data_IF_071446006650
#
_entry.id   IF_071446006650
#
_cell.length_a   1.000
_cell.length_b   1.000
_cell.length_c   1.000
_cell.angle_alpha   90.00
_cell.angle_beta   90.00
_cell.angle_gamma   90.00
#
_symmetry.space_group_name_H-M   'P 1'
#
loop_
_entity.id
_entity.type
_entity.pdbx_description
1 polymer ?
#
# COMPACT_ATOMS: atom_id res chain seq x y z
N UNK A 1 -37.87 -17.17 -4.82
CA UNK A 1 -37.48 -17.84 -6.02
C UNK A 1 -36.26 -18.41 -5.09
N UNK A 2 -35.79 -19.72 -5.93
CA UNK A 2 -34.68 -20.41 -5.09
C UNK A 2 -33.36 -19.81 -5.24
N UNK A 3 -32.60 -19.19 -4.08
CA UNK A 3 -31.15 -18.61 -3.80
C UNK A 3 -30.14 -19.56 -4.37
N UNK A 4 -29.73 -19.30 -5.30
CA UNK A 4 -27.81 -19.69 -6.07
C UNK A 4 -27.33 -20.83 -4.41
N UNK A 5 -27.06 -21.69 -4.36
CA UNK A 5 -27.43 -22.68 -2.90
C UNK A 5 -26.26 -23.52 -3.21
N UNK A 6 -25.97 -24.11 -4.70
CA UNK A 6 -25.52 -25.30 -5.03
C UNK A 6 -24.49 -24.74 -6.05
N UNK A 7 -23.66 -25.60 -6.38
CA UNK A 7 -23.03 -25.20 -7.49
C UNK A 7 -23.34 -25.68 -8.88
N UNK A 8 -24.45 -26.47 -9.14
CA UNK A 8 -25.18 -26.90 -10.32
C UNK A 8 -25.87 -25.94 -11.00
N UNK A 9 -26.28 -25.25 -9.72
CA UNK A 9 -27.55 -24.39 -10.16
C UNK A 9 -26.69 -23.17 -10.73
N UNK A 10 -25.54 -22.64 -9.95
CA UNK A 10 -24.59 -21.45 -10.62
C UNK A 10 -23.99 -21.68 -12.18
N UNK A 11 -23.34 -23.17 -11.95
CA UNK A 11 -23.32 -23.35 -13.63
C UNK A 11 -24.31 -23.78 -14.21
N UNK A 12 -25.57 -23.95 -14.27
CA UNK A 12 -26.94 -24.10 -15.10
C UNK A 12 -27.15 -22.46 -15.16
N UNK A 13 -27.54 -21.85 -14.39
CA UNK A 13 -27.44 -20.70 -14.73
C UNK A 13 -26.42 -19.47 -14.84
N UNK A 14 -25.19 -19.99 -14.44
CA UNK A 14 -24.13 -19.24 -15.61
C UNK A 14 -24.30 -19.69 -17.05
N UNK A 15 -24.74 -20.77 -17.30
CA UNK A 15 -24.46 -21.22 -18.92
C UNK A 15 -22.76 -21.66 -19.50
N UNK A 16 -21.88 -21.65 -18.37
CA UNK A 16 -20.68 -21.45 -18.52
C UNK A 16 -20.19 -22.96 -19.30
N UNK A 17 -21.08 -23.95 -19.93
CA UNK A 17 -20.60 -25.73 -19.99
C UNK A 17 -20.66 -25.00 -21.64
N UNK A 18 -21.60 -24.02 -22.17
CA UNK A 18 -22.20 -23.50 -23.39
C UNK A 18 -21.15 -22.31 -24.16
N UNK A 19 -20.07 -21.83 -23.05
CA UNK A 19 -19.53 -20.57 -23.39
C UNK A 19 -18.01 -21.15 -24.25
N UNK A 20 -17.81 -20.77 -25.36
CA UNK A 20 -16.61 -20.99 -26.05
C UNK A 20 -15.23 -20.43 -25.06
N UNK A 21 -14.48 -21.84 -25.89
CA UNK A 21 -12.88 -20.74 -25.13
C UNK A 21 -12.66 -21.79 -23.71
N UNK A 22 -13.95 -21.71 -23.02
CA UNK A 22 -14.32 -21.97 -21.34
C UNK A 22 -14.30 -23.96 -22.06
N UNK A 23 -13.98 -24.47 -20.35
CA UNK A 23 -13.34 -25.78 -20.79
C UNK A 23 -13.33 -26.56 -19.00
N UNK A 24 -13.40 -28.01 -19.04
CA UNK A 24 -13.69 -28.64 -17.43
C UNK A 24 -13.71 -27.26 -16.73
N UNK A 25 -15.16 -27.49 -16.49
CA UNK A 25 -15.73 -26.86 -15.48
C UNK A 25 -15.74 -27.77 -14.03
N UNK A 26 -15.38 -27.31 -13.11
CA UNK A 26 -15.36 -28.13 -11.92
C UNK A 26 -16.14 -27.57 -10.80
N UNK A 27 -17.03 -28.15 -10.04
CA UNK A 27 -17.82 -27.87 -9.48
C UNK A 27 -17.11 -27.20 -8.22
N UNK A 28 -17.45 -26.52 -7.19
CA UNK A 28 -16.72 -25.91 -5.72
C UNK A 28 -17.01 -26.92 -4.88
N UNK A 29 -16.59 -27.44 -3.79
CA UNK A 29 -17.82 -28.53 -2.85
C UNK A 29 -18.04 -27.88 -1.49
N UNK A 30 -17.28 -26.36 -1.27
CA UNK A 30 -17.72 -25.57 -0.29
C UNK A 30 -18.10 -24.38 -0.48
N UNK A 31 -18.43 -23.48 -1.75
CA UNK A 31 -19.22 -22.96 -2.16
C UNK A 31 -20.38 -22.88 -3.24
N UNK A 32 -21.30 -22.08 -3.31
CA UNK A 32 -22.06 -22.06 -4.49
C UNK A 32 -21.13 -21.52 -5.58
N UNK A 33 -20.72 -22.21 -6.16
CA UNK A 33 -19.88 -21.77 -7.46
C UNK A 33 -19.04 -23.01 -8.42
N UNK A 34 -18.31 -22.75 -9.24
CA UNK A 34 -17.99 -23.09 -10.19
C UNK A 34 -16.12 -22.72 -10.18
N UNK A 35 -14.98 -23.77 -10.49
CA UNK A 35 -14.22 -23.04 -11.61
C UNK A 35 -13.79 -23.76 -13.08
N UNK A 36 -13.11 -23.07 -13.71
CA UNK A 36 -13.09 -23.41 -15.19
C UNK A 36 -12.03 -22.72 -16.01
N UNK A 37 -11.53 -23.22 -17.01
CA UNK A 37 -10.09 -22.88 -17.51
C UNK A 37 -10.42 -22.56 -18.61
N UNK A 38 -9.66 -21.70 -19.39
CA UNK A 38 -9.45 -21.16 -20.55
C UNK A 38 -8.11 -20.88 -21.60
N UNK A 39 -8.13 -21.05 -21.66
CA UNK A 39 -6.58 -20.84 -22.99
C UNK A 39 -5.97 -19.61 -23.12
N UNK A 40 -4.32 -19.27 -22.80
CA UNK A 40 -4.40 -18.23 -22.84
C UNK A 40 -4.21 -17.88 -24.30
N UNK A 41 -4.08 -16.39 -24.54
CA UNK A 41 -3.96 -16.19 -26.36
C UNK A 41 -2.76 -16.51 -27.13
N UNK A 42 -2.42 -17.29 -28.20
CA UNK A 42 -1.70 -17.61 -28.82
C UNK A 42 -0.01 -16.78 -29.13
N UNK A 43 -0.64 -15.56 -29.15
CA UNK A 43 0.48 -14.23 -28.87
C UNK A 43 0.96 -14.16 -27.76
N UNK A 44 0.76 -14.48 -26.16
CA UNK A 44 1.39 -14.40 -24.79
C UNK A 44 2.00 -15.60 -24.53
N UNK A 45 3.15 -15.53 -24.11
CA UNK A 45 4.42 -16.54 -24.14
C UNK A 45 4.08 -17.75 -23.22
N UNK A 46 3.06 -17.61 -22.50
CA UNK A 46 2.49 -18.85 -21.36
C UNK A 46 1.96 -19.63 -22.16
N UNK A 47 1.04 -19.25 -23.27
CA UNK A 47 0.44 -20.24 -24.32
C UNK A 47 1.33 -21.09 -25.17
N UNK A 48 2.47 -20.68 -25.47
CA UNK A 48 3.65 -21.19 -25.95
C UNK A 48 3.96 -22.71 -25.20
N UNK A 49 3.83 -22.55 -23.47
CA UNK A 49 4.56 -23.68 -22.46
C UNK A 49 3.76 -24.71 -22.71
N UNK A 50 4.40 -25.87 -23.36
CA UNK A 50 3.32 -27.14 -24.13
C UNK A 50 3.75 -28.33 -22.79
N UNK A 51 3.21 -29.43 -23.36
CA UNK A 51 3.90 -30.79 -23.08
C UNK A 51 4.36 -31.49 -24.53
N UNK A 52 4.85 -32.43 -23.68
CA UNK A 52 5.60 -33.52 -25.47
C UNK A 52 4.46 -33.58 -26.52
N UNK A 53 3.14 -33.80 -26.30
CA UNK A 53 2.19 -33.41 -27.41
C UNK A 53 2.10 -32.21 -28.01
N UNK A 54 2.67 -31.32 -27.66
CA UNK A 54 2.13 -30.15 -27.95
C UNK A 54 0.93 -29.07 -27.30
N UNK A 55 0.35 -29.99 -26.38
CA UNK A 55 -0.82 -29.38 -25.42
C UNK A 55 -0.22 -28.06 -24.44
N UNK A 56 -0.74 -27.24 -24.58
CA UNK A 56 -0.26 -25.95 -23.54
C UNK A 56 -1.13 -26.47 -22.07
N UNK A 57 0.56 -26.66 -21.35
CA UNK A 57 0.28 -26.90 -19.97
C UNK A 57 0.18 -26.06 -18.83
N UNK A 58 0.08 -24.72 -19.12
CA UNK A 58 -0.07 -23.15 -18.44
C UNK A 58 -1.35 -22.82 -18.93
N UNK A 59 -2.65 -23.01 -17.95
CA UNK A 59 -4.33 -22.35 -18.20
C UNK A 59 -4.35 -21.43 -17.26
N UNK A 60 -5.12 -20.13 -17.26
CA UNK A 60 -5.67 -19.57 -16.37
C UNK A 60 -6.89 -20.37 -15.94
N UNK A 61 -6.87 -20.69 -14.66
CA UNK A 61 -8.66 -21.34 -14.03
C UNK A 61 -8.95 -20.10 -13.28
N UNK A 62 -10.59 -19.86 -13.76
CA UNK A 62 -11.31 -18.56 -13.18
C UNK A 62 -12.26 -19.20 -12.52
N UNK A 63 -12.12 -18.79 -10.99
CA UNK A 63 -13.21 -19.08 -10.06
C UNK A 63 -14.48 -18.29 -10.18
N UNK A 64 -15.90 -19.15 -10.12
CA UNK A 64 -16.63 -17.88 -10.05
C UNK A 64 -17.62 -18.57 -8.95
N UNK A 65 -17.67 -17.84 -8.11
CA UNK A 65 -19.06 -17.81 -6.95
C UNK A 65 -19.80 -16.83 -5.91
N UNK A 66 -20.62 -17.74 -5.84
CA UNK A 66 -21.90 -16.42 -5.20
C UNK A 66 -21.66 -16.75 -3.82
N UNK A 67 -21.55 -15.68 -3.00
CA UNK A 67 -21.45 -15.69 -1.36
C UNK A 67 -22.80 -15.77 -1.09
N UNK A 68 -22.81 -16.51 0.12
CA UNK A 68 -24.05 -16.32 0.99
C UNK A 68 -24.55 -15.25 1.21
N UNK A 69 -26.18 -14.78 1.52
CA UNK A 69 -26.33 -13.83 1.87
C UNK A 69 -25.84 -13.29 3.23
N UNK A 70 -25.44 -12.39 3.03
CA UNK A 70 -25.12 -11.41 4.30
C UNK A 70 -26.39 -10.18 4.94
N UNK A 71 -27.61 -9.90 3.92
CA UNK A 71 -28.35 -9.38 4.22
C UNK A 71 -29.72 -10.10 3.83
N UNK A 72 -31.19 -8.94 4.36
CA UNK A 72 -32.48 -9.61 4.43
C UNK A 72 -33.32 -9.29 2.83
N UNK A 73 -32.27 -9.20 2.50
CA UNK A 73 -32.35 -8.12 0.91
C UNK A 73 -31.96 -9.44 -0.19
N UNK A 74 -32.83 -9.49 -1.53
CA UNK A 74 -32.60 -10.60 -1.84
C UNK A 74 -31.31 -10.54 -2.81
N UNK A 75 -30.39 -10.15 -2.34
CA UNK A 75 -28.94 -9.71 -3.53
C UNK A 75 -28.07 -10.50 -2.77
N UNK A 76 -27.31 -11.36 -3.42
CA UNK A 76 -26.03 -12.01 -2.78
C UNK A 76 -24.50 -11.82 -3.74
N UNK A 77 -23.79 -11.45 -3.01
CA UNK A 77 -22.55 -10.92 -3.90
C UNK A 77 -21.98 -11.81 -4.51
N UNK A 78 -21.55 -11.68 -5.70
CA UNK A 78 -20.53 -12.58 -6.75
C UNK A 78 -18.60 -12.38 -6.54
N UNK A 79 -17.99 -13.23 -6.52
CA UNK A 79 -16.73 -13.26 -6.43
C UNK A 79 -16.33 -14.19 -7.25
N UNK A 80 -15.35 -12.90 -8.06
CA UNK A 80 -14.70 -13.39 -9.68
C UNK A 80 -12.90 -13.70 -9.12
N UNK A 81 -12.34 -14.58 -9.47
CA UNK A 81 -11.13 -14.70 -9.23
C UNK A 81 -10.24 -15.64 -10.33
N UNK A 82 -9.11 -15.29 -10.75
CA UNK A 82 -8.26 -15.75 -12.01
C UNK A 82 -6.85 -15.61 -11.60
N UNK A 83 -6.41 -17.00 -11.76
CA UNK A 83 -4.94 -17.25 -11.40
C UNK A 83 -3.94 -18.21 -12.49
N UNK A 84 -2.74 -18.22 -12.11
CA UNK A 84 -2.26 -19.11 -13.53
C UNK A 84 -2.40 -20.73 -12.71
N UNK A 85 -3.24 -22.03 -13.93
CA UNK A 85 -2.76 -23.06 -12.79
C UNK A 85 -2.10 -23.98 -14.07
N UNK A 86 -0.46 -24.43 -13.22
CA UNK A 86 -0.09 -25.62 -14.09
C UNK A 86 -0.64 -26.22 -14.33
N UNK A 87 -0.87 -27.44 -15.25
CA UNK A 87 -1.99 -28.52 -15.09
C UNK A 87 -0.72 -30.04 -15.25
N UNK A 88 0.19 -29.71 -15.28
CA UNK A 88 1.37 -30.86 -14.74
C UNK A 88 1.67 -30.03 -12.90
N UNK A 89 1.47 -31.37 -12.15
CA UNK A 89 1.89 -31.00 -10.70
C UNK A 89 2.83 -30.09 -10.72
N UNK A 90 2.76 -29.40 -9.77
CA UNK A 90 3.62 -27.68 -9.40
C UNK A 90 4.42 -28.19 -9.40
N UNK A 91 5.31 -29.34 -8.76
CA UNK A 91 6.58 -30.11 -8.91
C UNK A 91 7.40 -29.90 -9.88
N UNK A 92 6.38 -30.19 -11.05
CA UNK A 92 7.18 -30.33 -12.56
C UNK A 92 7.94 -29.50 -13.45
N UNK A 93 6.39 -28.79 -13.34
CA UNK A 93 7.24 -27.04 -14.05
C UNK A 93 8.47 -26.37 -13.22
N UNK A 94 8.70 -26.74 -11.89
CA UNK A 94 9.68 -26.06 -10.65
C UNK A 94 10.78 -26.98 -11.00
N UNK A 95 11.05 -28.64 -10.87
CA UNK A 95 11.89 -29.75 -11.01
C UNK A 95 12.88 -29.41 -11.81
N UNK A 96 13.39 -29.80 -11.52
CA UNK A 96 15.41 -30.33 -12.06
C UNK A 96 14.83 -30.80 -13.44
N UNK A 97 15.63 -30.43 -14.98
CA UNK A 97 15.54 -31.23 -15.60
C UNK A 97 15.69 -32.91 -15.59
N UNK A 98 16.21 -32.99 -14.99
CA UNK A 98 16.49 -34.66 -14.59
C UNK A 98 15.80 -35.53 -13.70
N UNK A 99 15.02 -34.96 -13.09
CA UNK A 99 13.39 -35.61 -12.30
C UNK A 99 12.77 -35.52 -12.87
N UNK A 100 12.40 -35.14 -14.39
CA UNK A 100 11.30 -35.85 -15.35
C UNK A 100 11.11 -36.76 -15.83
N UNK A 101 10.30 -37.62 -15.17
CA UNK A 101 9.98 -39.18 -15.91
C UNK A 101 10.32 -39.21 -17.37
N UNK A 102 10.76 -39.80 -18.28
CA UNK A 102 11.28 -39.73 -19.75
C UNK A 102 9.58 -40.50 -20.22
N UNK A 103 9.15 -40.84 -19.74
CA UNK A 103 7.87 -41.43 -20.45
C UNK A 103 6.19 -40.91 -19.58
N UNK A 104 6.81 -39.64 -19.19
CA UNK A 104 5.20 -38.69 -18.49
C UNK A 104 4.89 -38.01 -19.59
N UNK A 105 3.97 -38.43 -20.14
CA UNK A 105 3.21 -37.79 -21.46
C UNK A 105 2.95 -36.01 -20.88
N UNK A 106 2.48 -36.13 -19.91
CA UNK A 106 2.16 -34.34 -19.34
C UNK A 106 3.50 -33.96 -19.15
N UNK A 107 4.94 -34.15 -19.34
CA UNK A 107 5.87 -33.64 -18.52
C UNK A 107 6.01 -32.66 -19.73
N UNK A 108 6.68 -31.12 -19.40
CA UNK A 108 7.07 -30.03 -20.38
C UNK A 108 8.55 -30.30 -21.55
N UNK A 109 8.01 -29.60 -22.27
CA UNK A 109 9.30 -30.01 -23.34
C UNK A 109 10.50 -28.96 -22.63
N UNK A 110 12.12 -29.17 -22.80
CA UNK A 110 13.32 -28.37 -22.36
C UNK A 110 12.40 -27.33 -22.61
N UNK A 111 12.46 -26.87 -24.29
CA UNK A 111 12.06 -25.21 -24.56
C UNK A 111 10.74 -24.64 -23.60
N UNK A 112 10.05 -25.59 -23.59
CA UNK A 112 8.93 -24.91 -22.56
C UNK A 112 9.31 -24.59 -21.29
N UNK A 113 10.19 -25.57 -20.71
CA UNK A 113 10.42 -25.05 -19.39
C UNK A 113 11.15 -23.61 -19.33
N UNK A 114 12.43 -23.58 -20.15
CA UNK A 114 13.23 -22.49 -20.66
C UNK A 114 12.10 -21.24 -20.36
N UNK A 115 11.17 -21.24 -21.69
CA UNK A 115 9.73 -20.48 -22.23
C UNK A 115 9.55 -19.87 -20.80
N UNK A 116 8.96 -20.65 -19.96
CA UNK A 116 8.38 -20.76 -18.72
C UNK A 116 8.99 -20.02 -17.68
N UNK A 117 10.17 -20.42 -17.31
CA UNK A 117 11.73 -19.24 -16.37
C UNK A 117 11.57 -18.19 -16.45
N UNK A 118 11.49 -18.11 -18.32
CA UNK A 118 11.66 -16.12 -18.48
C UNK A 118 10.59 -15.55 -19.26
N UNK A 119 9.24 -16.38 -19.29
CA UNK A 119 8.12 -15.67 -19.50
C UNK A 119 7.26 -14.90 -18.28
N UNK A 120 6.91 -13.61 -18.59
CA UNK A 120 6.01 -12.93 -17.53
C UNK A 120 4.98 -14.05 -16.55
N UNK A 121 5.16 -14.15 -15.75
CA UNK A 121 3.73 -14.60 -15.24
C UNK A 121 2.81 -13.51 -14.62
N UNK A 122 1.29 -13.64 -14.61
CA UNK A 122 0.41 -12.90 -14.76
C UNK A 122 0.13 -12.91 -12.78
N UNK A 123 -0.39 -12.20 -12.24
CA UNK A 123 -0.51 -12.11 -11.06
C UNK A 123 -1.86 -12.52 -10.84
N UNK A 124 -2.12 -13.27 -9.64
CA UNK A 124 -3.89 -13.53 -9.18
C UNK A 124 -4.51 -12.14 -8.97
N UNK A 125 -5.80 -12.48 -9.74
CA UNK A 125 -6.75 -11.09 -9.80
C UNK A 125 -7.99 -11.56 -9.29
N UNK A 126 -8.75 -10.61 -8.58
CA UNK A 126 -9.86 -11.08 -7.39
C UNK A 126 -10.70 -9.73 -7.62
N UNK A 127 -11.97 -10.29 -8.17
CA UNK A 127 -13.14 -9.09 -7.90
C UNK A 127 -13.93 -9.22 -7.14
N UNK A 128 -13.52 -8.58 -6.29
CA UNK A 128 -14.95 -8.60 -5.31
C UNK A 128 -15.70 -7.43 -4.93
N UNK A 129 -17.44 -7.62 -5.15
CA UNK A 129 -17.90 -6.42 -5.28
C UNK A 129 -18.50 -5.86 -6.30
N UNK A 130 -17.92 -6.62 -7.46
CA UNK A 130 -18.42 -5.55 -8.34
C UNK A 130 -19.33 -6.07 -9.35
N UNK A 131 -20.03 -7.16 -8.89
CA UNK A 131 -20.94 -8.21 -9.12
C UNK A 131 -21.64 -8.58 -7.96
N UNK A 132 -23.16 -8.40 -8.16
CA UNK A 132 -24.50 -9.49 -7.40
C UNK A 132 -25.61 -10.14 -8.10
N UNK A 133 -25.71 -10.89 -7.48
CA UNK A 133 -27.16 -11.76 -7.82
C UNK A 133 -27.96 -11.49 -7.18
N UNK A 134 -29.09 -10.81 -7.69
CA UNK A 134 -30.65 -10.35 -7.51
C UNK A 134 -31.26 -11.89 -7.77
N UNK A 135 -31.45 -12.64 -6.43
CA UNK A 135 -32.52 -13.83 -6.37
C UNK A 135 -33.84 -13.60 -6.35
N UNK A 136 -34.84 -12.24 -6.36
CA UNK A 136 -35.77 -12.00 -6.51
C UNK A 136 -36.12 -11.84 -8.24
N UNK A 137 -35.12 -11.52 -8.76
CA UNK A 137 -34.92 -11.04 -10.43
C UNK A 137 -34.31 -11.74 -11.16
N UNK A 138 -34.01 -12.79 -10.76
CA UNK A 138 -33.11 -13.83 -11.19
C UNK A 138 -31.91 -13.63 -12.24
N UNK A 139 -31.03 -12.31 -11.70
CA UNK A 139 -30.06 -11.80 -12.18
C UNK A 139 -28.70 -11.22 -11.92
N UNK A 140 -27.95 -10.98 -13.07
CA UNK A 140 -27.07 -10.65 -12.21
C UNK A 140 -26.61 -9.01 -12.82
N UNK A 141 -26.03 -8.41 -11.57
CA UNK A 141 -26.15 -6.75 -11.87
C UNK A 141 -24.41 -6.46 -11.28
N UNK A 142 -24.36 -5.24 -12.30
CA UNK A 142 -22.91 -4.83 -11.92
C UNK A 142 -23.26 -3.77 -10.77
N UNK A 143 -21.88 -2.96 -10.35
CA UNK A 143 -22.38 -2.11 -8.86
C UNK A 143 -23.17 -0.64 -9.70
N UNK A 144 -23.24 -0.72 -10.53
CA UNK A 144 -23.93 0.87 -11.49
C UNK A 144 -26.13 -0.43 -11.39
N UNK A 145 -25.92 -1.48 -10.90
CA UNK A 145 -27.57 -2.01 -10.89
C UNK A 145 -27.83 -2.30 -12.21
N UNK A 146 -26.66 -2.17 -13.23
CA UNK A 146 -27.21 -2.81 -15.16
C UNK A 146 -27.31 -4.32 -15.00
N UNK A 147 -28.05 -4.86 -15.73
CA UNK A 147 -28.10 -6.00 -16.15
C UNK A 147 -26.30 -6.82 -16.65
N UNK A 148 -25.71 -8.15 -16.32
CA UNK A 148 -24.49 -8.50 -16.88
C UNK A 148 -24.50 -9.73 -16.87
N UNK A 149 -24.14 -10.33 -18.22
CA UNK A 149 -24.37 -11.68 -18.47
C UNK A 149 -23.07 -12.34 -17.77
N UNK A 150 -23.16 -13.73 -17.16
CA UNK A 150 -22.43 -14.42 -16.82
C UNK A 150 -21.28 -14.47 -17.31
N UNK A 151 -20.77 -14.89 -18.84
CA UNK A 151 -20.00 -14.45 -19.98
C UNK A 151 -18.86 -13.38 -19.76
N UNK A 152 -19.72 -12.18 -19.65
CA UNK A 152 -19.06 -10.94 -19.70
C UNK A 152 -18.50 -10.72 -18.31
N UNK A 153 -18.98 -11.34 -17.37
CA UNK A 153 -17.92 -11.29 -15.73
C UNK A 153 -17.41 -11.95 -16.17
N UNK A 154 -17.03 -13.56 -16.49
CA UNK A 154 -15.78 -14.42 -16.65
C UNK A 154 -15.14 -13.93 -17.68
N UNK A 155 -15.55 -12.83 -18.53
CA UNK A 155 -14.24 -11.91 -19.60
C UNK A 155 -13.45 -11.17 -19.27
N UNK A 156 -14.36 -10.64 -18.11
CA UNK A 156 -13.72 -9.24 -17.25
C UNK A 156 -12.49 -9.72 -16.64
N UNK A 157 -13.15 -10.81 -15.76
CA UNK A 157 -11.83 -11.06 -14.82
C UNK A 157 -10.82 -12.04 -15.50
N UNK A 158 -11.09 -12.71 -16.90
CA UNK A 158 -10.10 -13.19 -17.57
C UNK A 158 -9.11 -12.00 -18.64
N UNK A 159 -9.68 -11.01 -18.54
CA UNK A 159 -8.94 -9.63 -19.13
C UNK A 159 -8.62 -9.01 -17.80
N UNK A 160 -8.52 -8.52 -16.89
CA UNK A 160 -8.15 -7.78 -16.24
C UNK A 160 -6.96 -9.00 -15.51
N UNK A 161 -6.68 -10.20 -15.23
CA UNK A 161 -5.51 -11.24 -15.43
C UNK A 161 -5.10 -11.24 -16.18
N UNK A 162 -5.23 -11.04 -17.86
CA UNK A 162 -3.93 -10.68 -18.90
C UNK A 162 -3.96 -9.23 -18.64
N UNK A 163 -4.52 -8.09 -18.26
CA UNK A 163 -4.01 -7.32 -17.96
C UNK A 163 -2.25 -6.90 -17.41
N UNK A 164 -2.51 -7.73 -16.34
CA UNK A 164 -0.98 -8.18 -15.58
C UNK A 164 0.53 -8.39 -16.31
N UNK A 165 -0.09 -9.00 -17.62
CA UNK A 165 0.99 -9.49 -18.31
C UNK A 165 1.51 -8.19 -18.75
N UNK A 166 0.87 -7.16 -18.95
CA UNK A 166 1.39 -5.66 -19.64
C UNK A 166 2.46 -5.01 -19.07
N UNK A 167 3.47 -4.78 -19.92
CA UNK A 167 4.75 -3.59 -19.05
C UNK A 167 4.03 -2.92 -18.06
N UNK A 168 3.27 -1.92 -18.65
CA UNK A 168 2.80 -0.50 -18.42
C UNK A 168 2.05 -0.65 -16.75
N UNK A 169 1.33 -2.09 -16.80
CA UNK A 169 0.71 -2.30 -15.59
C UNK A 169 1.56 -2.46 -14.07
N UNK A 170 3.20 -3.45 -14.36
CA UNK A 170 4.00 -3.74 -13.88
C UNK A 170 4.47 -2.81 -13.37
N UNK A 171 4.86 -1.79 -14.06
CA UNK A 171 5.71 -0.50 -14.11
C UNK A 171 4.87 0.39 -13.31
N UNK A 172 3.54 0.78 -13.01
CA UNK A 172 2.41 1.18 -12.43
C UNK A 172 2.34 0.51 -10.93
N UNK A 173 2.70 -0.51 -10.70
CA UNK A 173 1.97 -1.42 -9.48
C UNK A 173 3.31 -1.16 -9.16
N UNK A 174 4.90 -1.54 -9.44
CA UNK A 174 6.42 -0.98 -9.01
C UNK A 174 6.16 0.47 -8.33
N UNK A 175 5.76 1.40 -9.00
CA UNK A 175 5.85 2.92 -9.24
C UNK A 175 5.31 3.20 -7.89
N UNK A 176 3.96 2.72 -7.68
CA UNK A 176 3.13 2.84 -6.40
C UNK A 176 3.72 2.10 -5.36
N UNK A 177 4.16 0.80 -5.63
CA UNK A 177 4.91 -0.01 -4.56
C UNK A 177 5.96 1.06 -3.66
N UNK A 178 7.10 1.59 -5.15
CA UNK A 178 8.10 2.66 -4.53
C UNK A 178 7.60 3.82 -3.86
N UNK A 179 6.76 4.50 -4.15
CA UNK A 179 6.54 5.45 -3.62
C UNK A 179 5.65 5.14 -2.47
N UNK A 180 5.03 4.04 -1.90
CA UNK A 180 4.58 3.81 -0.63
C UNK A 180 6.14 3.64 0.38
N UNK A 181 6.77 2.59 -0.24
CA UNK A 181 8.07 2.06 0.50
C UNK A 181 9.11 3.64 0.53
N UNK A 182 8.59 4.69 -0.25
CA UNK A 182 9.76 5.97 -0.22
C UNK A 182 8.84 6.67 1.09
N UNK A 183 7.74 7.06 1.01
CA UNK A 183 6.93 7.47 1.81
C UNK A 183 6.93 7.07 3.48
N UNK A 184 7.08 5.42 3.36
CA UNK A 184 7.21 4.69 4.79
C UNK A 184 8.85 5.51 5.29
N UNK A 185 9.75 5.43 4.64
CA UNK A 185 11.18 5.73 4.99
C UNK A 185 10.82 7.18 5.58
N UNK A 186 10.34 8.23 4.27
CA UNK A 186 10.40 9.32 4.62
C UNK A 186 9.72 10.26 6.16
N UNK A 187 9.03 9.70 5.89
CA UNK A 187 7.80 9.34 7.20
C UNK A 187 8.56 9.12 8.83
N UNK A 188 8.96 8.02 8.81
CA UNK A 188 9.96 7.60 9.47
C UNK A 188 11.30 8.38 10.36
N UNK A 189 12.01 8.21 9.20
CA UNK A 189 13.15 9.17 9.62
C UNK A 189 12.71 10.79 9.60
N UNK A 190 11.73 11.57 9.17
CA UNK A 190 11.44 12.70 9.60
C UNK A 190 11.14 12.65 11.25
N UNK A 191 10.25 11.61 10.81
CA UNK A 191 9.71 11.99 12.58
C UNK A 191 11.15 11.49 13.60
N UNK A 192 11.47 10.19 13.23
CA UNK A 192 13.16 10.26 14.11
C UNK A 192 13.84 11.41 14.64
N UNK A 193 14.08 12.26 13.00
CA UNK A 193 14.93 13.48 13.28
C UNK A 193 14.84 14.58 14.04
N UNK A 194 12.95 14.99 13.81
CA UNK A 194 12.05 15.38 14.77
C UNK A 194 12.21 15.44 16.21
N UNK A 195 12.37 14.21 16.81
CA UNK A 195 12.21 13.74 17.71
C UNK A 195 13.87 13.93 17.83
N UNK A 196 14.72 13.57 17.67
CA UNK A 196 16.05 13.53 18.34
C UNK A 196 16.84 15.39 18.41
N UNK A 197 16.00 16.30 17.35
CA UNK A 197 16.44 17.66 17.78
C UNK A 197 15.24 18.37 18.81
N UNK A 198 14.17 17.66 19.14
CA UNK A 198 13.56 17.90 20.42
C UNK A 198 14.30 17.61 21.68
N UNK A 199 14.60 15.84 21.94
CA UNK A 199 15.07 15.39 22.52
C UNK A 199 16.85 16.30 23.25
N UNK A 200 17.29 16.12 22.15
CA UNK A 200 18.60 16.41 22.38
C UNK A 200 19.09 18.06 21.57
N UNK A 201 18.30 18.87 21.46
CA UNK A 201 17.94 20.64 21.29
C UNK A 201 17.86 21.23 22.21
N UNK A 202 16.02 20.79 22.67
CA UNK A 202 15.61 21.35 23.48
C UNK A 202 15.36 21.00 24.83
N UNK A 203 16.19 19.97 25.39
CA UNK A 203 16.01 19.36 26.36
C UNK A 203 14.74 18.91 26.98
N UNK A 204 14.22 18.55 25.95
CA UNK A 204 12.38 17.64 26.09
C UNK A 204 12.88 16.63 26.26
N UNK A 205 11.86 15.65 27.65
CA UNK A 205 12.22 14.59 28.19
C UNK A 205 10.90 14.04 27.56
N UNK A 206 10.46 12.55 27.10
CA UNK A 206 9.09 12.13 26.98
C UNK A 206 9.21 11.28 28.46
N UNK A 207 7.99 11.95 28.99
CA UNK A 207 7.05 11.11 29.77
C UNK A 207 7.14 9.83 30.22
N UNK A 208 7.34 9.17 28.91
CA UNK A 208 7.19 7.67 28.97
C UNK A 208 9.05 7.16 28.48
N UNK A 209 9.00 5.98 29.43
CA UNK A 209 10.04 5.25 28.93
C UNK A 209 10.45 5.02 27.92
N UNK A 210 11.22 5.57 26.75
CA UNK A 210 12.07 5.00 26.03
C UNK A 210 11.62 3.64 25.37
N UNK A 211 11.90 2.45 26.18
CA UNK A 211 12.44 1.10 25.88
C UNK A 211 10.39 0.81 25.73
N UNK A 212 9.57 1.22 25.75
CA UNK A 212 8.15 1.01 25.82
C UNK A 212 7.10 1.81 24.77
N UNK A 213 8.42 2.25 23.84
CA UNK A 213 7.29 2.99 22.95
C UNK A 213 6.85 2.24 21.32
N UNK A 214 6.04 1.76 21.17
CA UNK A 214 5.76 1.00 20.41
C UNK A 214 5.87 1.88 19.23
N UNK A 215 6.61 1.74 17.89
CA UNK A 215 6.56 1.50 16.54
C UNK A 215 4.96 2.78 16.45
N UNK A 216 4.47 2.71 16.48
CA UNK A 216 2.91 2.92 15.93
C UNK A 216 2.18 3.91 17.32
N UNK A 217 3.07 4.51 18.10
CA UNK A 217 2.70 5.33 19.71
C UNK A 217 2.23 6.59 18.68
N UNK A 218 1.16 6.67 19.16
CA UNK A 218 0.53 8.21 18.85
C UNK A 218 0.65 9.10 19.68
N UNK A 219 1.83 10.03 19.82
CA UNK A 219 2.77 11.20 20.69
C UNK A 219 1.04 11.83 20.60
N UNK A 220 1.11 12.71 22.12
CA UNK A 220 0.67 13.95 22.30
C UNK A 220 1.76 14.82 23.01
N UNK A 221 1.12 15.75 22.31
CA UNK A 221 1.42 17.41 23.07
C UNK A 221 1.95 17.08 25.03
N UNK A 222 1.41 16.51 25.57
CA UNK A 222 1.69 16.06 26.81
C UNK A 222 2.38 14.98 27.59
N UNK A 223 2.69 14.24 26.06
CA UNK A 223 4.10 12.75 26.61
C UNK A 223 5.62 13.65 26.25
N UNK A 224 5.58 15.25 26.29
CA UNK A 224 6.50 15.54 26.16
C UNK A 224 7.06 16.52 27.01
N UNK A 225 7.53 16.12 28.41
CA UNK A 225 7.93 16.70 29.22
C UNK A 225 9.59 18.25 28.82
N UNK A 226 9.43 19.34 29.53
CA UNK A 226 10.84 19.98 29.58
C UNK A 226 11.65 19.19 30.37
N UNK A 227 12.85 18.65 30.51
CA UNK A 227 13.30 18.00 31.47
C UNK A 227 13.64 19.28 32.22
N UNK A 228 13.96 18.68 33.40
CA UNK A 228 14.28 19.59 34.54
C UNK A 228 15.68 19.40 34.62
N UNK A 229 16.74 20.40 34.82
CA UNK A 229 17.43 20.57 34.84
C UNK A 229 18.34 20.16 35.71
N UNK A 230 19.14 19.54 35.60
CA UNK A 230 19.32 18.60 36.96
C UNK A 230 20.36 19.57 38.03
N UNK A 231 20.30 19.13 38.91
CA UNK A 231 21.23 20.23 40.31
C UNK A 231 22.67 19.34 40.37
N UNK A 232 23.03 20.03 39.28
CA UNK A 232 24.60 19.57 39.16
C UNK A 232 25.00 19.71 37.25
N UNK A 233 24.57 19.71 36.43
CA UNK A 233 24.81 19.92 35.22
C UNK A 233 25.49 21.14 34.52
N UNK A 234 26.06 21.42 33.86
CA UNK A 234 26.61 22.62 33.30
C UNK A 234 25.17 23.23 32.83
N UNK A 235 25.00 24.62 33.24
CA UNK A 235 24.40 25.38 33.35
C UNK A 235 25.01 26.90 32.65
N UNK A 236 24.40 27.14 31.59
CA UNK A 236 24.88 28.81 30.87
C UNK A 236 23.62 29.19 31.33
N UNK A 237 23.80 30.51 32.79
CA UNK A 237 23.03 32.03 32.37
C UNK A 237 22.98 32.49 31.24
N UNK A 238 21.97 32.90 30.57
CA UNK A 238 21.63 34.11 29.42
C UNK A 238 20.99 35.37 29.59
N UNK A 239 20.91 36.20 30.04
CA UNK A 239 20.19 37.25 30.13
C UNK A 239 19.73 36.91 31.45
N UNK A 240 19.38 35.95 32.40
CA UNK A 240 18.82 35.61 33.49
C UNK A 240 18.12 34.36 33.20
N UNK A 241 18.11 33.98 32.15
CA UNK A 241 17.39 32.57 31.46
C UNK A 241 18.38 31.27 31.90
N UNK A 242 17.85 30.75 32.76
CA UNK A 242 18.56 29.15 33.22
C UNK A 242 18.64 28.36 32.25
N UNK A 243 19.25 27.77 30.80
CA UNK A 243 19.19 26.98 29.58
C UNK A 243 19.79 26.23 29.45
N UNK A 244 19.82 25.12 29.29
CA UNK A 244 21.17 24.13 28.66
C UNK A 244 21.97 24.74 27.34
N UNK A 245 23.22 24.27 27.20
CA UNK A 245 24.09 24.96 26.43
C UNK A 245 23.24 24.57 24.59
N UNK A 246 22.90 23.09 25.02
CA UNK A 246 22.41 22.38 23.42
C UNK A 246 21.25 23.56 23.02
N UNK A 247 20.40 23.61 23.83
CA UNK A 247 19.29 24.44 24.11
C UNK A 247 19.49 25.54 23.30
N UNK A 248 20.68 26.68 24.20
CA UNK A 248 20.85 27.81 23.60
C UNK A 248 21.60 27.63 22.06
N UNK A 249 22.29 26.73 21.68
CA UNK A 249 22.60 26.53 20.45
C UNK A 249 21.91 26.30 19.41
N UNK A 250 21.02 25.26 19.60
CA UNK A 250 19.43 25.29 18.60
C UNK A 250 18.99 26.53 18.69
N UNK A 251 18.53 27.32 19.69
CA UNK A 251 17.71 28.29 19.25
C UNK A 251 18.28 29.81 18.76
N UNK A 252 19.70 29.59 19.15
CA UNK A 252 20.70 30.78 18.23
C UNK A 252 20.84 29.92 16.59
N UNK A 253 21.25 28.77 16.38
CA UNK A 253 20.67 28.38 14.82
C UNK A 253 19.65 28.61 14.18
N UNK A 254 18.44 28.50 14.79
CA UNK A 254 17.09 28.98 14.61
C UNK A 254 17.06 30.28 14.40
N UNK A 255 17.15 30.82 15.40
CA UNK A 255 17.44 32.76 15.17
C UNK A 255 18.38 32.95 13.66
N UNK A 256 19.27 32.41 13.93
CA UNK A 256 20.29 33.26 12.82
C UNK A 256 19.92 32.47 11.30
N UNK A 257 19.00 31.36 11.15
CA UNK A 257 18.12 30.82 9.91
C UNK A 257 16.92 32.11 9.70
N UNK A 258 16.11 32.37 10.43
CA UNK A 258 15.60 33.32 10.83
C UNK A 258 15.71 34.50 10.18
N UNK A 259 16.68 35.16 11.12
CA UNK A 259 17.01 36.63 10.57
C UNK A 259 17.75 36.49 8.99
N UNK A 260 18.83 35.19 9.05
CA UNK A 260 19.04 35.11 7.15
C UNK A 260 18.06 35.24 6.45
N UNK A 261 16.76 34.61 6.77
CA UNK A 261 15.59 34.09 5.64
C UNK A 261 15.04 36.16 5.34
N UNK A 262 14.88 36.64 6.70
CA UNK A 262 14.21 37.82 6.39
C UNK A 262 15.61 38.70 6.18
N UNK A 263 16.51 39.18 6.07
CA UNK A 263 17.18 39.72 5.62
C UNK A 263 17.44 39.27 3.80
N UNK A 264 17.65 38.14 3.45
CA UNK A 264 17.51 37.45 2.04
C UNK A 264 16.24 37.61 1.18
N UNK A 265 15.27 37.43 1.92
CA UNK A 265 13.68 37.41 1.18
C UNK A 265 12.74 38.18 1.70
N UNK A 266 12.92 39.30 2.96
CA UNK A 266 11.95 39.80 3.13
C UNK A 266 11.73 41.04 2.79
N UNK A 267 10.61 41.63 2.06
CA UNK A 267 10.33 43.11 1.76
C UNK A 267 11.55 44.02 2.47
N UNK A 268 12.02 45.08 1.80
CA UNK A 268 12.47 45.65 2.31
C UNK A 268 11.78 47.04 3.01
N UNK A 269 10.97 46.77 4.15
CA UNK A 269 9.65 47.71 4.70
C UNK A 269 10.71 49.00 5.38
N UNK A 270 10.33 49.71 5.81
CA UNK A 270 10.78 51.20 6.28
C UNK A 270 10.87 50.52 7.76
N UNK A 271 10.08 49.33 8.70
CA UNK A 271 10.11 49.44 9.53
C UNK A 271 11.66 48.04 10.09
N UNK A 272 11.68 46.84 8.72
CA UNK A 272 12.81 46.39 8.96
C UNK A 272 14.59 47.25 8.94
N UNK A 273 14.11 48.34 7.98
CA UNK A 273 14.96 49.49 8.22
C UNK A 273 15.36 50.14 9.61
N UNK A 274 14.47 50.61 9.90
CA UNK A 274 14.20 51.22 11.32
C UNK A 274 14.95 50.37 12.39
N UNK A 275 14.71 48.68 12.49
CA UNK A 275 15.31 47.97 13.37
C UNK A 275 16.99 47.85 13.38
N UNK A 276 17.42 47.63 11.93
CA UNK A 276 18.86 46.93 11.34
C UNK A 276 19.71 48.29 11.20
N UNK A 277 18.87 50.03 11.27
CA UNK A 277 19.70 50.83 11.72
C UNK A 277 20.08 51.62 13.22
N UNK A 278 19.26 50.64 14.16
CA UNK A 278 19.16 50.80 15.49
C UNK A 278 19.78 49.93 16.43
N UNK A 279 20.78 49.74 16.91
CA UNK A 279 21.48 48.60 17.81
C UNK A 279 20.43 48.56 19.06
N UNK A 280 19.46 49.19 19.48
CA UNK A 280 19.02 48.84 20.62
C UNK A 280 17.66 47.97 20.19
N UNK A 281 17.19 48.27 18.99
CA UNK A 281 16.43 47.85 18.38
C UNK A 281 16.44 46.19 17.26
N UNK A 282 17.79 46.15 16.87
CA UNK A 282 17.99 45.07 16.76
C UNK A 282 18.45 44.23 17.84
N UNK A 283 19.00 44.63 19.23
CA UNK A 283 19.22 43.40 19.87
C UNK A 283 17.75 43.07 20.53
N UNK A 284 16.60 44.09 20.92
CA UNK A 284 16.04 43.83 21.25
C UNK A 284 14.60 42.73 20.27
N UNK A 285 14.93 42.80 19.40
CA UNK A 285 14.64 41.95 18.28
C UNK A 285 14.90 40.70 18.45
N UNK A 286 16.32 40.36 18.14
CA UNK A 286 16.87 39.65 17.92
C UNK A 286 16.86 38.53 20.06
N UNK A 287 16.14 39.20 20.65
CA UNK A 287 16.51 38.34 22.02
C UNK A 287 14.90 37.72 22.26
N UNK A 288 13.87 38.69 21.67
CA UNK A 288 12.72 38.45 21.15
C UNK A 288 12.42 37.58 20.41
N UNK A 289 13.25 37.09 19.26
CA UNK A 289 13.27 36.02 18.17
C UNK A 289 13.91 34.74 18.73
N UNK A 290 14.47 34.99 20.02
CA UNK A 290 15.36 33.85 20.37
C UNK A 290 14.23 33.45 21.65
N UNK A 291 13.47 33.94 22.34
CA UNK A 291 12.33 33.79 23.41
C UNK A 291 11.19 33.25 22.76
N UNK A 292 10.88 33.83 21.08
CA UNK A 292 9.78 33.00 20.37
C UNK A 292 10.75 31.67 19.96
N UNK A 293 11.63 31.43 19.39
CA UNK A 293 12.55 30.11 18.85
C UNK A 293 12.26 28.72 20.47
N UNK A 294 12.70 29.64 21.76
CA UNK A 294 12.53 28.59 22.75
C UNK A 294 11.00 28.14 22.57
N UNK A 295 10.18 28.84 22.87
CA UNK A 295 8.99 28.47 23.31
C UNK A 295 7.74 27.83 21.94
N UNK A 296 8.07 28.65 20.63
CA UNK A 296 7.40 28.55 19.79
C UNK A 296 8.26 27.16 18.73
N UNK A 297 9.37 27.20 18.95
CA UNK A 297 9.99 26.14 17.81
C UNK A 297 9.94 24.82 18.53
N UNK A 298 9.64 24.52 20.33
CA UNK A 298 9.34 23.03 20.37
C UNK A 298 7.92 22.85 20.33
N UNK A 299 7.03 23.95 20.44
CA UNK A 299 5.50 23.62 20.11
C UNK A 299 5.20 23.45 19.33
N UNK A 300 5.77 23.93 17.84
CA UNK A 300 5.91 23.17 16.01
C UNK A 300 6.46 21.94 16.26
N UNK A 301 7.50 21.96 16.72
CA UNK A 301 8.51 20.29 16.81
C UNK A 301 7.15 19.35 17.40
N UNK A 302 6.59 19.78 18.67
CA UNK A 302 5.77 18.42 19.12
C UNK A 302 5.00 18.58 18.15
N UNK A 303 3.78 19.47 17.58
CA UNK A 303 2.65 19.49 16.66
C UNK A 303 3.15 18.42 15.27
N UNK A 304 4.17 18.60 14.69
CA UNK A 304 4.47 18.12 13.88
C UNK A 304 5.37 16.55 13.91
N UNK A 305 5.69 16.12 15.32
CA UNK A 305 6.15 15.04 15.77
C UNK A 305 4.67 14.22 15.95
N UNK A 306 3.40 14.63 16.88
CA UNK A 306 1.97 14.84 17.12
C UNK A 306 1.83 14.09 15.45
N UNK A 307 1.86 15.20 14.54
CA UNK A 307 1.26 14.96 13.07
C UNK A 307 1.86 13.64 12.55
N UNK A 308 2.87 13.54 12.29
CA UNK A 308 3.80 12.64 11.54
C UNK A 308 3.53 10.70 11.93
N UNK A 309 3.11 11.24 13.61
CA UNK A 309 2.81 10.22 14.11
C UNK A 309 1.57 9.52 13.53
N UNK A 310 0.44 10.26 13.38
CA UNK A 310 -0.64 9.48 13.20
C UNK A 310 -0.59 9.87 11.46
N UNK A 311 0.25 10.49 10.80
CA UNK A 311 0.03 10.08 9.50
C UNK A 311 1.54 8.53 8.94
N UNK A 312 2.22 8.13 9.73
CA UNK A 312 2.68 6.88 9.98
C UNK A 312 1.86 5.85 9.67
N UNK A 313 0.54 5.90 10.65
CA UNK A 313 -0.53 4.62 10.27
C UNK A 313 -1.16 4.93 9.28
N UNK A 314 -1.97 5.77 9.01
CA UNK A 314 -2.47 6.32 7.33
C UNK A 314 -1.29 5.57 6.22
N UNK A 315 0.03 6.30 6.35
CA UNK A 315 0.86 5.65 5.29
C UNK A 315 1.11 4.32 5.23
N UNK A 316 1.32 3.40 6.59
CA UNK A 316 1.48 1.74 6.53
C UNK A 316 0.24 0.86 6.43
N UNK A 317 -1.09 1.43 6.29
CA UNK A 317 -2.50 1.29 6.59
C UNK A 317 -2.80 1.69 4.74
N UNK A 318 -2.57 1.98 3.98
CA UNK A 318 -3.30 2.97 2.94
C UNK A 318 -3.45 1.28 2.14
N UNK A 319 -4.55 0.94 2.07
CA UNK A 319 -4.99 -0.41 1.08
C UNK A 319 -3.93 -0.29 -0.50
N UNK A 320 -3.41 -1.34 -0.20
CA UNK A 320 -3.23 -1.22 -1.77
C UNK A 320 -4.16 -2.20 -2.70
N UNK A 321 -4.87 -0.81 -3.13
CA UNK A 321 -5.66 -0.92 -4.30
C UNK A 321 -5.34 -0.72 -5.24
N UNK A 322 -5.21 -2.58 -5.89
CA UNK A 322 -4.97 -3.05 -7.01
C UNK A 322 -6.26 -2.60 -7.11
N UNK A 323 -6.64 -1.56 -8.16
CA UNK A 323 -8.20 -1.05 -8.81
C UNK A 323 -7.70 -2.13 -10.19
N UNK A 324 -8.74 -3.07 -10.50
CA UNK A 324 -8.21 -3.95 -11.73
C UNK A 324 -8.61 -3.12 -12.88
#
# INVERSE_FOLDING_TARGET
MPVLATPEQVIARSGVENLPGYFRVIPMTDVAGFAVRRKYPDDVELARVVNRHGESIVTPIIQFFVTRRSSPTGVSPVTLRAWVFPRSRERKLFAALHELPPDDPDAPTLDSLQRWRRARKPSEVELIGQFVYDADEDRFLDVDGHQVMPAEMLERVYQAHLRTLHTSFVWRQKTESLLHSAARVTVFRVQDGLMWILLNGYDVELALAREKISPFHKFKVADFVRSKVEPGGERSEFFGFVSSRNNLVTNLVVVAIVVWLVYRHGPRTRLLRAVYDNDALTTSALLLGFFAADFFGQLVLKALICGFSRLRERVMFLPRWVKP
#
